data_IF_057068185840
#
_entry.id   IF_057068185840
#
_cell.length_a   1.000
_cell.length_b   1.000
_cell.length_c   1.000
_cell.angle_alpha   90.00
_cell.angle_beta   90.00
_cell.angle_gamma   90.00
#
_symmetry.space_group_name_H-M   'P 1'
#
loop_
_entity.id
_entity.type
_entity.pdbx_description
1 polymer ?
#
# COMPACT_ATOMS: atom_id res chain seq x y z
N UNK A 1 7.56 -17.65 -7.77
CA UNK A 1 5.89 -18.12 -7.23
C UNK A 1 5.24 -17.59 -8.84
N UNK A 2 4.52 -18.70 -9.14
CA UNK A 2 3.34 -18.51 -10.07
C UNK A 2 1.77 -18.05 -9.57
N UNK A 3 1.24 -17.61 -9.71
CA UNK A 3 -0.20 -17.16 -9.27
C UNK A 3 -0.92 -17.12 -10.78
N UNK A 4 -2.14 -18.78 -10.96
CA UNK A 4 -2.72 -18.16 -11.97
C UNK A 4 -4.61 -17.70 -11.67
N UNK A 5 -4.86 -16.47 -12.18
CA UNK A 5 -6.11 -16.25 -12.05
C UNK A 5 -6.86 -16.23 -13.56
N UNK A 6 -8.47 -16.78 -13.03
CA UNK A 6 -9.42 -16.90 -14.10
C UNK A 6 -10.02 -15.66 -13.84
N UNK A 7 -9.88 -14.93 -15.34
CA UNK A 7 -10.46 -13.65 -15.45
C UNK A 7 -11.22 -13.40 -16.94
N UNK A 8 -12.64 -12.84 -16.09
CA UNK A 8 -13.80 -13.43 -17.81
C UNK A 8 -13.18 -11.92 -18.64
N UNK A 9 -12.99 -12.45 -19.42
CA UNK A 9 -12.73 -12.09 -20.91
C UNK A 9 -13.42 -10.47 -21.69
N UNK A 10 -14.77 -10.31 -20.70
CA UNK A 10 -14.86 -8.82 -20.82
C UNK A 10 -14.22 -7.63 -20.31
N UNK A 11 -13.13 -7.89 -19.23
CA UNK A 11 -12.52 -7.53 -18.50
C UNK A 11 -11.06 -7.33 -19.16
N UNK A 12 -10.37 -7.93 -19.96
CA UNK A 12 -9.48 -8.33 -20.82
C UNK A 12 -9.65 -7.27 -22.48
N UNK A 13 -10.94 -6.34 -22.32
CA UNK A 13 -10.50 -5.61 -23.58
C UNK A 13 -10.29 -4.26 -23.23
N UNK A 14 -9.98 -3.74 -22.00
CA UNK A 14 -9.57 -2.38 -21.40
C UNK A 14 -7.87 -2.23 -21.45
N UNK A 15 -7.80 -3.95 -21.02
CA UNK A 15 -6.04 -3.69 -20.65
C UNK A 15 -5.86 -5.38 -21.19
N UNK A 16 -4.41 -5.27 -20.90
CA UNK A 16 -3.49 -6.45 -21.71
C UNK A 16 -3.50 -6.76 -20.16
N UNK A 17 -3.33 -8.03 -20.54
CA UNK A 17 -3.30 -8.94 -19.15
C UNK A 17 -2.45 -8.91 -18.72
N UNK A 18 -0.78 -8.71 -18.93
CA UNK A 18 0.01 -8.09 -18.16
C UNK A 18 -0.24 -6.91 -17.34
N UNK A 19 -1.04 -5.67 -18.20
CA UNK A 19 -1.29 -4.36 -17.16
C UNK A 19 -2.39 -4.85 -16.26
N UNK A 20 -3.56 -5.42 -16.26
CA UNK A 20 -4.07 -6.03 -15.32
C UNK A 20 -3.65 -6.83 -14.05
N UNK A 21 -2.69 -7.81 -14.56
CA UNK A 21 -2.18 -8.11 -13.45
C UNK A 21 -1.05 -7.73 -12.23
N UNK A 22 -0.57 -6.06 -13.13
CA UNK A 22 0.02 -5.08 -12.22
C UNK A 22 -0.27 -4.37 -11.33
N UNK A 23 -1.96 -4.18 -12.22
CA UNK A 23 -3.01 -3.42 -11.57
C UNK A 23 -3.84 -4.27 -10.08
N UNK A 24 -3.36 -5.22 -10.41
CA UNK A 24 -4.54 -6.25 -9.23
C UNK A 24 -3.36 -6.82 -8.43
N UNK A 25 -1.71 -6.74 -8.67
CA UNK A 25 -0.90 -7.16 -7.43
C UNK A 25 -0.61 -5.44 -7.07
N UNK A 26 -0.69 -4.21 -7.09
CA UNK A 26 -1.05 -3.18 -7.00
C UNK A 26 -2.10 -2.89 -5.54
N UNK A 27 -3.44 -3.25 -6.38
CA UNK A 27 -4.48 -3.22 -5.45
C UNK A 27 -4.05 -4.02 -3.71
N UNK A 28 -4.40 -5.15 -4.28
CA UNK A 28 -3.91 -5.93 -3.48
C UNK A 28 -2.81 -5.87 -2.66
N UNK A 29 -1.71 -5.46 -2.77
CA UNK A 29 -0.39 -4.71 -1.86
C UNK A 29 -0.68 -4.02 -1.08
N UNK A 30 -1.92 -2.82 -1.58
CA UNK A 30 -2.12 -1.75 -0.94
C UNK A 30 -3.69 -1.83 0.32
N UNK A 31 -3.89 -2.78 0.13
CA UNK A 31 -5.42 -3.75 0.92
C UNK A 31 -4.93 -4.58 2.01
N UNK A 32 -3.61 -5.11 1.35
CA UNK A 32 -3.03 -5.56 1.95
C UNK A 32 -1.80 -5.28 3.36
N UNK A 33 -1.64 -3.82 3.15
CA UNK A 33 -0.71 -3.25 3.81
C UNK A 33 -2.02 -2.29 4.44
N UNK A 34 -2.87 -1.80 3.82
CA UNK A 34 -3.96 -1.10 4.90
C UNK A 34 -4.28 -2.58 5.87
N UNK A 35 -4.49 -3.30 5.78
CA UNK A 35 -4.57 -4.13 7.14
C UNK A 35 -3.90 -4.93 8.16
N UNK A 36 -2.88 -4.09 7.53
CA UNK A 36 -1.50 -4.58 8.46
C UNK A 36 -1.02 -6.09 7.84
N UNK A 37 -1.61 -6.82 6.79
CA UNK A 37 -0.96 -8.14 6.46
C UNK A 37 0.34 -7.87 5.79
N UNK A 38 0.49 -6.86 5.28
CA UNK A 38 1.58 -6.46 5.02
C UNK A 38 2.65 -5.34 5.23
N UNK A 39 4.15 -5.12 5.69
CA UNK A 39 4.65 -3.96 5.91
C UNK A 39 4.71 -3.54 4.54
N UNK A 40 5.29 -2.37 4.70
CA UNK A 40 5.25 -1.14 3.42
C UNK A 40 6.40 -1.34 2.97
N UNK A 41 7.38 -2.14 3.21
CA UNK A 41 8.47 -2.36 2.31
C UNK A 41 8.09 -4.23 1.54
N UNK A 42 6.93 -5.03 2.06
CA UNK A 42 6.74 -6.21 1.72
C UNK A 42 5.72 -5.94 0.72
N UNK A 43 5.26 -4.57 0.68
CA UNK A 43 4.07 -4.37 -0.26
C UNK A 43 4.16 -3.73 -1.68
N UNK A 44 5.69 -2.91 -1.30
CA UNK A 44 6.24 -2.48 -2.17
C UNK A 44 6.94 -3.37 -3.19
N UNK A 45 7.40 -4.73 -2.78
CA UNK A 45 8.27 -5.66 -3.00
C UNK A 45 6.97 -6.38 -4.11
N UNK A 46 5.71 -6.79 -3.31
CA UNK A 46 4.50 -7.48 -3.39
C UNK A 46 4.27 -6.44 -4.89
N UNK A 47 3.76 -5.19 -5.07
CA UNK A 47 3.43 -4.81 -6.01
C UNK A 47 4.38 -4.67 -7.46
N UNK A 48 5.79 -4.36 -7.03
CA UNK A 48 6.47 -4.45 -8.17
C UNK A 48 7.04 -3.22 -8.06
N UNK A 49 6.32 -2.35 -7.21
CA UNK A 49 7.41 -0.59 -7.62
C UNK A 49 7.67 -0.16 -6.39
N UNK A 50 8.78 0.78 -7.02
CA UNK A 50 9.48 1.41 -6.09
C UNK A 50 8.80 2.27 -4.40
N UNK A 51 9.61 2.79 -3.79
CA UNK A 51 8.60 3.08 -2.28
C UNK A 51 7.72 4.68 -2.91
N UNK A 52 8.86 5.56 -3.47
CA UNK A 52 8.09 6.69 -3.67
C UNK A 52 7.05 6.60 -4.64
N UNK A 53 6.89 5.16 -5.64
CA UNK A 53 5.31 5.13 -6.57
C UNK A 53 4.37 4.75 -5.42
N UNK A 54 4.72 3.88 -4.15
CA UNK A 54 3.70 3.13 -3.32
C UNK A 54 3.15 4.20 -2.55
N UNK A 55 3.80 4.99 -2.11
CA UNK A 55 3.46 5.75 -1.39
C UNK A 55 2.59 7.01 -2.08
N UNK A 56 2.63 7.08 -3.37
CA UNK A 56 2.22 8.34 -4.22
C UNK A 56 0.56 7.36 -4.23
N UNK A 57 0.70 6.33 -4.48
CA UNK A 57 -0.61 5.38 -4.58
C UNK A 57 -1.32 5.21 -2.99
N UNK A 58 -0.29 4.81 -2.05
CA UNK A 58 -1.26 5.02 -0.64
C UNK A 58 -2.05 6.12 -1.06
N UNK A 59 -1.55 7.45 -0.95
CA UNK A 59 -2.03 8.84 -0.84
C UNK A 59 -3.31 9.01 -1.52
N UNK A 60 -3.07 8.81 -3.14
CA UNK A 60 -4.51 8.32 -4.56
C UNK A 60 -5.58 7.69 -3.37
N UNK A 61 -5.69 6.66 -3.34
CA UNK A 61 -6.36 5.68 -2.66
C UNK A 61 -6.70 6.19 -1.48
N UNK A 62 -6.22 7.01 -0.64
CA UNK A 62 -6.86 7.17 0.73
C UNK A 62 -6.06 6.79 1.82
N UNK A 63 -5.36 5.55 1.73
CA UNK A 63 -4.78 4.96 3.04
C UNK A 63 -3.34 5.66 3.45
N UNK A 64 -3.94 5.60 4.79
CA UNK A 64 -2.94 6.45 5.84
C UNK A 64 -1.87 5.50 6.24
N UNK A 65 -0.49 6.22 6.01
CA UNK A 65 1.05 5.65 5.72
C UNK A 65 1.57 5.77 7.00
N UNK A 66 0.38 7.40 8.00
CA UNK A 66 1.53 7.30 9.14
C UNK A 66 -0.66 7.78 10.31
N UNK A 67 -0.17 6.34 10.82
CA UNK A 67 -1.59 6.34 11.43
C UNK A 67 -1.33 6.91 13.24
N UNK A 68 -1.02 8.06 13.40
CA UNK A 68 -0.44 8.75 14.76
C UNK A 68 -2.15 9.41 15.00
N UNK A 69 -2.59 9.10 16.68
CA UNK A 69 -3.83 9.60 16.89
C UNK A 69 -3.64 11.05 16.56
N UNK A 70 -4.49 11.30 16.75
CA UNK A 70 -4.67 13.28 17.20
C UNK A 70 -3.84 13.22 18.73
N UNK A 71 -2.49 14.25 18.26
CA UNK A 71 -1.94 14.62 19.32
C UNK A 71 -1.06 13.46 20.38
N UNK A 72 -1.14 12.26 19.55
CA UNK A 72 -0.01 11.33 20.25
C UNK A 72 1.16 12.22 20.02
N UNK A 73 1.75 12.32 18.88
CA UNK A 73 3.04 13.35 18.50
C UNK A 73 3.10 14.65 19.60
N UNK A 74 2.37 15.12 19.99
CA UNK A 74 2.26 16.18 20.90
C UNK A 74 2.74 15.45 22.41
N UNK A 75 1.69 14.57 22.51
CA UNK A 75 2.42 13.70 23.91
C UNK A 75 3.79 13.08 23.76
N UNK A 76 4.58 12.82 22.94
CA UNK A 76 5.92 12.09 22.85
C UNK A 76 6.68 13.57 22.85
N UNK A 77 6.34 14.83 22.10
CA UNK A 77 7.10 15.40 22.22
C UNK A 77 7.22 15.80 23.86
N UNK A 78 6.60 16.10 24.08
CA UNK A 78 6.14 16.76 25.68
C UNK A 78 6.85 15.96 26.77
N UNK A 79 6.95 14.49 26.46
CA UNK A 79 7.75 13.52 27.25
C UNK A 79 9.16 13.84 27.38
N UNK A 80 9.73 14.32 26.25
CA UNK A 80 11.36 14.14 25.92
C UNK A 80 11.48 15.40 26.45
N UNK A 81 10.23 16.46 26.55
CA UNK A 81 10.96 18.09 26.81
C UNK A 81 10.99 17.91 28.58
N UNK A 82 10.34 16.71 29.05
CA UNK A 82 10.05 16.49 30.52
C UNK A 82 11.77 15.58 31.30
N UNK A 83 12.32 15.13 30.47
CA UNK A 83 13.30 14.47 30.41
C UNK A 83 14.77 14.96 30.39
N UNK A 84 14.87 15.90 30.10
CA UNK A 84 16.32 17.06 29.69
C UNK A 84 15.80 18.32 30.63
#
# INVERSE_FOLDING_TARGET
>A
MQITLDVPEQFCMEFSPVELGRRIKLYAALTMYQSGSLSAGAACEFAGVDRFTFIAECKQHNIAMINYEPGELAAEAAAFRKAS
#
